data_IF_976485032902
#
_entry.id   IF_976485032902
#
_cell.length_a   1.000
_cell.length_b   1.000
_cell.length_c   1.000
_cell.angle_alpha   90.00
_cell.angle_beta   90.00
_cell.angle_gamma   90.00
#
_symmetry.space_group_name_H-M   'P 1'
#
loop_
_entity.id
_entity.type
_entity.pdbx_description
1 polymer ?
#
# COMPACT_ATOMS: atom_id res chain seq x y z
N UNK A 1 -61.25 33.39 -21.98
CA UNK A 1 -61.03 32.29 -21.03
C UNK A 1 -59.68 32.22 -21.23
N UNK A 2 -59.09 32.55 -19.94
CA UNK A 2 -57.31 32.23 -19.91
C UNK A 2 -57.26 30.64 -19.30
N UNK A 3 -56.31 30.40 -20.51
CA UNK A 3 -56.05 28.69 -20.51
C UNK A 3 -54.46 28.97 -19.91
N UNK A 4 -53.70 28.64 -19.00
CA UNK A 4 -53.03 28.69 -18.33
C UNK A 4 -52.48 27.16 -18.32
N UNK A 5 -51.41 27.45 -18.95
CA UNK A 5 -50.33 26.20 -18.98
C UNK A 5 -49.04 25.69 -17.86
N UNK A 6 -48.80 24.72 -17.10
CA UNK A 6 -48.58 24.65 -15.95
C UNK A 6 -47.19 23.14 -16.68
N UNK A 7 -46.09 24.45 -16.95
CA UNK A 7 -44.84 23.48 -17.25
C UNK A 7 -44.47 22.67 -16.12
N UNK A 8 -44.37 21.58 -15.78
CA UNK A 8 -43.38 20.78 -14.48
C UNK A 8 -42.11 20.63 -15.01
N UNK A 9 -41.50 21.31 -14.86
CA UNK A 9 -39.60 20.81 -14.62
C UNK A 9 -39.38 19.86 -13.57
N UNK A 10 -39.11 18.85 -13.93
CA UNK A 10 -38.51 17.58 -12.50
C UNK A 10 -36.87 17.74 -12.87
N UNK A 11 -36.72 18.05 -11.94
CA UNK A 11 -35.14 17.94 -11.23
C UNK A 11 -34.94 16.58 -11.74
N UNK A 12 -34.26 15.98 -12.35
CA UNK A 12 -33.24 14.90 -11.60
C UNK A 12 -32.38 14.96 -11.04
N UNK A 13 -31.98 14.68 -9.43
CA UNK A 13 -30.70 14.39 -8.95
C UNK A 13 -29.83 12.99 -9.55
N UNK A 14 -29.22 13.56 -10.27
CA UNK A 14 -28.07 12.43 -10.24
C UNK A 14 -27.23 12.24 -9.09
N UNK A 15 -27.37 11.19 -8.59
CA UNK A 15 -26.13 10.90 -7.03
C UNK A 15 -25.62 10.86 -7.47
N UNK A 16 -24.28 11.97 -7.71
CA UNK A 16 -22.73 11.59 -7.81
C UNK A 16 -22.30 10.99 -6.79
N UNK A 17 -21.78 9.76 -6.96
CA UNK A 17 -21.39 8.88 -6.32
C UNK A 17 -19.73 9.45 -6.20
N UNK A 18 -18.93 10.21 -5.37
CA UNK A 18 -18.06 10.79 -4.65
C UNK A 18 -17.27 9.24 -4.71
N UNK A 19 -16.39 8.98 -5.57
CA UNK A 19 -15.46 8.14 -4.90
C UNK A 19 -14.71 9.25 -4.48
N UNK A 20 -13.88 8.07 -3.17
CA UNK A 20 -13.07 9.00 -2.33
C UNK A 20 -11.64 9.65 -3.30
N UNK A 21 -10.96 10.77 -3.15
CA UNK A 21 -10.13 11.28 -3.62
C UNK A 21 -8.81 9.95 -3.05
N UNK A 22 -7.82 10.10 -3.84
CA UNK A 22 -6.64 9.20 -3.00
C UNK A 22 -5.98 10.20 -1.71
N UNK A 23 -5.84 9.24 -0.95
CA UNK A 23 -5.28 9.60 0.41
C UNK A 23 -6.53 10.56 1.21
N UNK A 24 -7.81 10.30 1.03
CA UNK A 24 -8.70 10.75 1.81
C UNK A 24 -9.55 9.66 2.18
N UNK A 25 -10.49 9.95 3.38
CA UNK A 25 -11.73 9.33 4.12
C UNK A 25 -12.36 9.81 3.43
N UNK A 26 -13.50 8.43 2.82
CA UNK A 26 -15.23 9.05 2.98
C UNK A 26 -15.65 9.13 3.93
N UNK A 27 -16.93 9.68 4.05
CA UNK A 27 -18.09 9.83 5.63
C UNK A 27 -18.13 8.39 6.04
N UNK A 28 -18.23 7.60 5.26
CA UNK A 28 -17.99 5.47 5.17
C UNK A 28 -17.05 5.20 6.07
N UNK A 29 -16.21 5.53 5.31
CA UNK A 29 -14.78 5.12 5.81
C UNK A 29 -15.01 5.61 7.77
N UNK A 30 -14.98 7.21 7.47
CA UNK A 30 -14.89 7.60 8.88
C UNK A 30 -15.50 7.40 9.71
N UNK A 31 -17.28 7.14 9.42
CA UNK A 31 -17.61 6.15 10.27
C UNK A 31 -17.49 4.76 10.94
N UNK A 32 -17.03 4.07 9.59
CA UNK A 32 -16.48 3.14 10.23
C UNK A 32 -15.19 2.78 11.01
N UNK A 33 -14.84 4.15 11.13
CA UNK A 33 -13.83 3.90 12.23
C UNK A 33 -11.73 3.86 11.22
N UNK A 34 -12.01 4.03 10.31
CA UNK A 34 -11.00 4.19 9.39
C UNK A 34 -9.93 5.09 10.01
N UNK A 35 -8.71 5.23 9.37
CA UNK A 35 -7.83 5.89 9.50
C UNK A 35 -6.88 6.03 8.98
N UNK A 36 -6.50 6.94 8.39
CA UNK A 36 -4.82 7.28 7.03
C UNK A 36 -3.89 7.02 8.42
N UNK A 37 -3.10 6.10 7.65
CA UNK A 37 -1.58 6.31 7.85
C UNK A 37 -0.96 6.73 7.45
N UNK A 38 -1.24 8.03 6.15
CA UNK A 38 -0.12 8.13 5.21
C UNK A 38 -1.26 9.64 4.76
N UNK A 39 -0.96 10.66 4.55
CA UNK A 39 -1.85 12.27 4.30
C UNK A 39 -1.70 12.31 2.91
N UNK A 40 -0.71 11.57 2.02
CA UNK A 40 -0.92 11.82 0.75
C UNK A 40 0.69 12.55 0.52
N UNK A 41 0.73 13.42 1.34
CA UNK A 41 1.84 14.86 1.49
C UNK A 41 3.15 14.60 2.25
N UNK A 42 3.39 14.22 3.20
CA UNK A 42 4.09 14.38 4.45
C UNK A 42 4.77 13.03 4.87
N UNK A 43 5.88 13.21 5.36
CA UNK A 43 6.11 11.55 6.50
C UNK A 43 5.41 11.14 7.15
N UNK A 44 4.78 12.40 7.77
CA UNK A 44 3.99 12.01 9.58
C UNK A 44 4.03 10.49 9.33
N UNK A 45 4.20 10.20 10.54
CA UNK A 45 3.65 9.05 11.25
C UNK A 45 4.49 7.86 10.37
N UNK A 46 5.95 8.09 9.93
CA UNK A 46 6.65 7.21 9.33
C UNK A 46 8.03 7.59 9.68
N UNK A 47 8.82 6.31 9.95
CA UNK A 47 10.50 6.52 10.27
C UNK A 47 11.01 5.22 9.30
N UNK A 48 12.36 5.56 9.29
CA UNK A 48 13.16 4.07 8.67
C UNK A 48 13.46 3.39 9.74
N UNK A 49 12.90 2.05 9.69
CA UNK A 49 12.75 1.13 10.59
C UNK A 49 14.34 1.00 11.50
N UNK A 50 15.31 1.29 10.93
CA UNK A 50 16.46 1.43 11.88
C UNK A 50 16.71 3.09 12.35
N UNK A 51 16.11 4.15 11.70
CA UNK A 51 16.37 5.20 12.18
C UNK A 51 15.15 5.81 13.02
N UNK A 52 15.48 6.76 13.77
CA UNK A 52 14.78 8.15 14.63
C UNK A 52 13.77 8.78 13.94
N UNK A 53 13.99 8.75 12.67
CA UNK A 53 13.35 9.78 11.70
C UNK A 53 12.99 9.24 9.97
N UNK A 54 12.46 9.71 9.64
CA UNK A 54 12.16 9.40 7.88
C UNK A 54 13.72 9.41 6.68
N UNK A 55 13.49 8.50 6.43
CA UNK A 55 15.10 8.23 5.56
C UNK A 55 15.28 9.69 4.77
N UNK A 56 16.73 10.04 4.42
CA UNK A 56 16.70 11.30 3.64
C UNK A 56 16.75 11.05 2.04
N UNK A 57 17.08 9.34 1.61
CA UNK A 57 17.30 8.73 0.42
C UNK A 57 16.73 7.97 0.11
N UNK A 58 16.10 7.40 -1.32
CA UNK A 58 15.33 6.04 -1.00
C UNK A 58 13.77 5.76 -1.06
N UNK A 59 13.49 7.47 -0.59
CA UNK A 59 11.97 7.36 -0.85
C UNK A 59 11.78 8.94 -1.71
N UNK A 60 11.02 8.55 -2.22
CA UNK A 60 10.30 10.27 -3.12
C UNK A 60 8.54 10.35 -2.73
N UNK A 61 8.18 11.23 -2.32
CA UNK A 61 6.74 11.87 -2.36
C UNK A 61 6.14 12.41 -3.41
N UNK A 62 5.25 11.79 -4.96
CA UNK A 62 5.49 12.94 -5.65
C UNK A 62 4.00 12.15 -6.19
N UNK A 63 3.32 13.70 -6.37
CA UNK A 63 1.36 13.49 -7.18
C UNK A 63 0.65 12.82 -6.27
N UNK A 64 0.61 12.54 -4.71
CA UNK A 64 0.17 11.88 -4.23
C UNK A 64 0.40 10.23 -3.54
N UNK A 65 1.43 9.85 -4.00
CA UNK A 65 2.06 8.66 -4.05
C UNK A 65 3.54 8.68 -3.30
N UNK A 66 3.52 7.69 -2.47
CA UNK A 66 5.06 7.81 -1.95
C UNK A 66 5.78 6.35 -2.54
N UNK A 67 6.86 6.68 -2.96
CA UNK A 67 7.73 6.14 -3.90
C UNK A 67 8.58 5.49 -3.01
N UNK A 68 9.21 3.83 -3.05
CA UNK A 68 10.26 3.48 -2.96
C UNK A 68 11.19 3.73 -4.74
N UNK A 69 12.56 4.73 -4.14
CA UNK A 69 13.12 4.66 -5.32
C UNK A 69 14.36 3.39 -6.01
N UNK A 70 14.65 2.96 -6.99
CA UNK A 70 15.43 1.45 -7.77
C UNK A 70 16.45 1.88 -6.93
N UNK A 71 17.20 0.99 -6.69
CA UNK A 71 18.52 0.43 -5.88
C UNK A 71 18.84 -0.09 -7.17
N UNK A 72 20.38 -0.50 -6.41
CA UNK A 72 21.18 -1.65 -7.26
C UNK A 72 20.64 -3.08 -7.00
N UNK A 73 19.01 -3.45 -6.93
CA UNK A 73 18.09 -4.39 -6.47
C UNK A 73 18.91 -5.20 -5.15
N UNK A 74 19.56 -4.69 -4.38
CA UNK A 74 19.93 -5.34 -3.13
C UNK A 74 18.82 -4.76 -2.22
N UNK A 75 18.35 -5.53 -1.44
CA UNK A 75 17.13 -5.38 -0.22
C UNK A 75 17.57 -4.35 1.21
N UNK A 76 16.70 -3.49 1.12
CA UNK A 76 16.77 -2.38 1.90
C UNK A 76 17.82 -1.27 1.59
N UNK A 77 19.01 -1.32 1.10
CA UNK A 77 19.85 -0.63 0.96
C UNK A 77 19.65 0.47 0.16
N UNK A 78 18.72 1.26 -0.15
CA UNK A 78 18.78 2.78 -0.28
C UNK A 78 17.47 3.35 0.51
N UNK A 79 17.72 3.41 1.35
CA UNK A 79 16.94 4.48 2.29
C UNK A 79 16.00 3.28 3.05
N UNK A 80 16.80 2.29 2.80
CA UNK A 80 16.06 0.63 3.65
C UNK A 80 14.42 0.92 4.05
N UNK A 81 13.70 0.04 5.12
CA UNK A 81 12.55 0.26 5.16
C UNK A 81 11.79 0.68 5.97
N UNK A 82 10.63 1.76 5.68
CA UNK A 82 10.59 2.22 6.67
C UNK A 82 8.79 1.76 7.26
N UNK A 83 8.68 2.09 8.65
CA UNK A 83 7.76 1.30 9.79
C UNK A 83 6.88 2.52 10.18
N UNK A 84 5.88 2.29 10.29
CA UNK A 84 4.90 3.44 11.73
C UNK A 84 5.59 3.77 12.51
N UNK A 85 5.21 5.18 13.04
CA UNK A 85 6.21 5.10 14.29
C UNK A 85 4.52 4.65 15.26
N UNK A 86 3.82 4.24 15.09
CA UNK A 86 2.70 3.60 16.32
C UNK A 86 2.69 2.32 15.73
N UNK A 87 2.48 1.30 17.03
CA UNK A 87 2.61 -0.16 16.90
C UNK A 87 0.69 -0.59 16.83
N UNK A 88 0.08 -1.44 16.19
CA UNK A 88 -0.95 -2.24 16.24
C UNK A 88 -0.84 -3.50 16.79
N UNK A 89 -2.16 -3.81 17.08
CA UNK A 89 -2.80 -5.45 17.43
C UNK A 89 -3.52 -5.99 16.45
N UNK A 90 -4.53 -5.11 16.54
CA UNK A 90 -5.90 -5.99 16.22
C UNK A 90 -6.26 -4.59 14.83
N UNK A 91 -6.34 -5.19 13.48
CA UNK A 91 -6.72 -4.24 12.00
C UNK A 91 -6.84 -4.51 11.20
N UNK A 92 -7.49 -3.90 10.02
CA UNK A 92 -7.46 -4.02 9.22
C UNK A 92 -7.24 -3.32 8.20
N UNK A 93 -5.89 -3.27 7.13
CA UNK A 93 -4.96 -3.00 6.51
C UNK A 93 -5.31 -2.67 5.46
N UNK A 94 -5.72 -0.91 4.52
CA UNK A 94 -5.63 -1.20 3.13
C UNK A 94 -4.80 -0.47 2.32
N UNK A 95 -4.27 -0.43 1.49
CA UNK A 95 -2.79 -0.08 0.85
C UNK A 95 -3.20 -0.60 -0.86
N UNK A 96 -2.99 0.38 -1.36
CA UNK A 96 -3.22 0.62 -2.92
C UNK A 96 -1.68 0.28 -3.53
N UNK A 97 -1.18 -0.33 -4.29
CA UNK A 97 0.27 -0.13 -4.91
C UNK A 97 0.41 -0.33 -6.40
N UNK A 98 1.51 -0.38 -6.90
CA UNK A 98 1.92 -0.05 -7.68
C UNK A 98 3.24 -0.61 -8.46
N UNK A 99 3.53 -1.80 -8.89
CA UNK A 99 5.20 -1.98 -9.47
C UNK A 99 5.83 -2.01 -10.66
N UNK A 100 6.91 -1.55 -10.82
CA UNK A 100 7.76 -1.42 -12.19
C UNK A 100 7.53 -2.77 -12.60
N UNK A 101 7.86 -3.34 -13.78
CA UNK A 101 8.88 -4.46 -14.52
C UNK A 101 9.88 -5.21 -13.30
N UNK A 102 9.76 -6.15 -13.05
CA UNK A 102 10.82 -6.72 -12.03
C UNK A 102 11.00 -6.34 -10.83
N UNK A 103 10.04 -5.47 -10.42
CA UNK A 103 10.26 -5.27 -9.28
C UNK A 103 9.87 -6.06 -7.60
N UNK A 104 10.91 -5.70 -6.84
CA UNK A 104 10.27 -6.30 -5.36
C UNK A 104 10.03 -5.97 -4.12
N UNK A 105 8.80 -5.83 -3.25
CA UNK A 105 8.79 -5.29 -2.16
C UNK A 105 7.87 -6.05 -0.88
N UNK A 106 7.38 -5.24 -0.19
CA UNK A 106 6.36 -6.16 0.43
C UNK A 106 5.72 -4.88 1.27
N UNK A 107 4.24 -5.49 2.08
CA UNK A 107 3.78 -4.81 3.35
C UNK A 107 4.00 -6.32 4.65
N UNK A 108 5.07 -5.59 5.62
CA UNK A 108 5.20 -6.03 6.90
C UNK A 108 4.13 -6.12 7.87
N UNK A 109 3.99 -6.91 8.54
CA UNK A 109 3.14 -6.66 9.82
C UNK A 109 3.39 -7.91 11.02
N UNK A 110 3.16 -7.15 12.52
CA UNK A 110 3.48 -7.87 13.46
C UNK A 110 5.55 -7.70 13.03
N UNK A 111 5.81 -6.44 12.83
CA UNK A 111 7.50 -6.05 12.91
C UNK A 111 7.31 -5.68 13.95
N UNK A 112 8.66 -6.60 14.75
CA UNK A 112 10.06 -5.81 15.83
C UNK A 112 10.90 -5.17 15.18
N UNK A 113 11.13 -3.95 15.17
CA UNK A 113 12.11 -3.06 14.84
C UNK A 113 13.22 -3.64 15.53
N UNK A 114 13.54 -4.17 16.44
CA UNK A 114 14.65 -4.50 17.43
C UNK A 114 15.24 -5.53 17.15
N UNK A 115 14.43 -6.85 16.26
CA UNK A 115 14.93 -8.40 16.40
C UNK A 115 16.59 -8.20 15.29
N UNK A 116 16.34 -7.55 13.89
CA UNK A 116 17.08 -7.56 12.86
C UNK A 116 17.58 -6.51 12.64
N UNK A 117 18.92 -6.00 13.67
CA UNK A 117 20.24 -5.33 13.86
C UNK A 117 21.27 -5.38 12.61
N UNK A 118 21.12 -6.39 12.06
CA UNK A 118 22.30 -6.63 10.89
C UNK A 118 21.45 -5.87 9.64
N UNK A 119 22.48 -6.67 8.32
CA UNK A 119 22.01 -6.29 7.21
C UNK A 119 20.45 -6.33 7.26
N UNK A 120 19.73 -6.05 5.45
CA UNK A 120 18.47 -6.79 5.20
C UNK A 120 17.41 -6.25 5.97
N UNK A 121 16.00 -7.08 5.69
CA UNK A 121 15.18 -6.44 5.79
C UNK A 121 14.30 -6.30 7.29
N UNK A 122 13.14 -5.75 7.79
CA UNK A 122 12.63 -6.25 9.21
C UNK A 122 12.13 -7.37 9.07
N UNK A 123 12.31 -8.02 10.75
CA UNK A 123 11.28 -9.18 10.48
C UNK A 123 10.16 -8.95 10.76
N UNK A 124 9.40 -9.46 10.58
CA UNK A 124 7.44 -9.63 10.59
C UNK A 124 6.89 -10.57 9.79
N UNK A 125 5.63 -10.68 9.24
CA UNK A 125 5.15 -11.82 8.42
C UNK A 125 5.01 -10.64 7.33
N UNK A 126 4.75 -10.96 6.06
CA UNK A 126 4.66 -10.56 4.97
C UNK A 126 3.90 -10.50 4.11
N UNK A 127 2.77 -9.60 3.08
CA UNK A 127 2.57 -10.17 1.96
C UNK A 127 3.80 -9.07 1.16
N UNK A 128 3.62 -10.24 0.24
CA UNK A 128 4.67 -10.09 -1.06
C UNK A 128 3.92 -8.75 -2.02
N UNK A 129 5.17 -8.00 -2.46
CA UNK A 129 4.58 -7.17 -3.45
C UNK A 129 6.12 -7.53 -4.76
N UNK A 130 5.07 -8.37 -5.91
CA UNK A 130 6.40 -8.98 -6.82
C UNK A 130 5.68 -8.77 -8.15
N UNK A 131 6.93 -8.44 -9.09
CA UNK A 131 6.63 -9.25 -10.33
C UNK A 131 6.73 -10.51 -11.06
N UNK A 132 5.71 -11.44 -10.75
CA UNK A 132 5.92 -12.93 -10.47
C UNK A 132 6.70 -13.50 -11.91
N UNK A 133 6.31 -12.50 -13.41
CA UNK A 133 6.76 -13.10 -14.36
C UNK A 133 8.08 -13.04 -14.75
N UNK A 134 8.53 -11.86 -13.56
CA UNK A 134 10.25 -11.33 -14.67
C UNK A 134 11.36 -11.40 -13.03
N UNK A 135 10.51 -11.49 -11.94
CA UNK A 135 11.63 -11.49 -10.22
C UNK A 135 12.10 -12.55 -10.12
N UNK A 136 13.51 -12.97 -10.67
CA UNK A 136 13.86 -14.72 -9.86
C UNK A 136 13.30 -15.10 -8.56
N UNK A 137 12.83 -14.06 -7.64
CA UNK A 137 12.62 -14.79 -6.64
C UNK A 137 10.89 -15.97 -6.32
N UNK A 138 10.31 -15.38 -7.68
CA UNK A 138 9.07 -16.26 -7.99
C UNK A 138 9.30 -17.54 -8.16
N UNK A 139 10.22 -17.82 -8.63
CA UNK A 139 10.78 -19.29 -8.85
C UNK A 139 11.28 -20.08 -7.83
N UNK A 140 11.77 -19.02 -6.68
CA UNK A 140 12.32 -19.80 -5.42
C UNK A 140 11.09 -20.06 -4.23
N UNK A 141 11.36 -20.77 -3.33
CA UNK A 141 10.84 -20.84 -2.45
C UNK A 141 9.82 -22.61 -2.49
N UNK A 142 8.73 -22.84 -2.33
CA UNK A 142 8.30 -23.91 -2.15
C UNK A 142 6.36 -23.54 -2.69
N UNK A 143 6.46 -24.04 -4.20
CA UNK A 143 4.64 -24.27 -3.90
C UNK A 143 4.29 -22.65 -4.58
N UNK A 144 5.06 -21.53 -4.78
CA UNK A 144 4.91 -20.52 -5.03
C UNK A 144 4.97 -19.69 -3.84
N UNK A 145 5.27 -20.04 -2.96
CA UNK A 145 4.76 -19.21 -1.37
C UNK A 145 5.87 -18.08 -1.43
N UNK A 146 6.35 -17.28 -2.60
CA UNK A 146 7.32 -16.05 -2.47
C UNK A 146 6.93 -15.21 -3.76
N UNK A 147 5.34 -16.02 -4.71
CA UNK A 147 4.68 -15.09 -5.10
C UNK A 147 3.91 -14.10 -4.85
N UNK A 148 3.27 -12.77 -5.61
CA UNK A 148 2.31 -11.94 -5.17
C UNK A 148 1.56 -12.29 -4.28
N UNK A 149 1.67 -11.16 -3.23
CA UNK A 149 0.65 -11.97 -2.48
C UNK A 149 0.47 -13.15 -1.04
N UNK A 150 1.33 -13.74 -1.29
CA UNK A 150 1.73 -14.63 -0.50
C UNK A 150 1.96 -14.45 0.86
N UNK A 151 1.77 -14.62 1.78
CA UNK A 151 2.64 -14.85 3.32
C UNK A 151 3.90 -15.56 3.02
N UNK A 152 4.97 -14.77 2.81
CA UNK A 152 6.32 -14.69 1.99
C UNK A 152 6.96 -16.12 2.67
N UNK A 153 7.35 -16.84 1.93
CA UNK A 153 8.06 -17.94 2.37
C UNK A 153 7.21 -19.00 3.51
N UNK A 154 6.18 -18.74 2.99
CA UNK A 154 5.02 -19.69 4.13
C UNK A 154 4.09 -20.30 3.67
N UNK A 155 2.78 -19.12 2.97
CA UNK A 155 2.09 -19.52 2.62
C UNK A 155 2.02 -19.32 1.35
N UNK A 156 1.37 -20.01 -0.05
CA UNK A 156 1.18 -19.32 -1.65
C UNK A 156 -0.67 -18.59 -1.14
N UNK A 157 -0.29 -17.46 -2.56
CA UNK A 157 -1.40 -16.87 -2.40
C UNK A 157 -2.02 -17.82 -3.57
N UNK A 158 -3.43 -17.96 -3.34
CA UNK A 158 -4.51 -18.41 -4.57
C UNK A 158 -4.04 -18.18 -6.37
N UNK A 159 -3.71 -18.90 -6.92
CA UNK A 159 -3.57 -18.90 -8.32
C UNK A 159 -4.24 -17.51 -9.23
N UNK A 160 -5.97 -17.05 -8.84
CA UNK A 160 -6.51 -16.28 -9.23
C UNK A 160 -6.51 -15.07 -8.33
N UNK A 161 -5.42 -15.19 -7.76
CA UNK A 161 -5.20 -13.68 -7.28
C UNK A 161 -5.37 -12.61 -7.98
N UNK A 162 -6.57 -11.14 -7.60
CA UNK A 162 -6.62 -10.50 -8.47
C UNK A 162 -5.61 -9.85 -8.57
N UNK A 163 -4.80 -9.41 -9.71
CA UNK A 163 -3.80 -8.35 -9.91
C UNK A 163 -3.96 -7.63 -11.79
N UNK A 164 -4.00 -7.04 -11.55
CA UNK A 164 -4.03 -6.14 -13.03
C UNK A 164 -2.71 -6.12 -13.13
N UNK A 165 -2.15 -5.82 -13.81
CA UNK A 165 -0.34 -5.97 -14.42
C UNK A 165 -1.02 -4.37 -15.51
N UNK A 166 -0.16 -3.43 -15.30
CA UNK A 166 -0.45 -2.09 -15.89
C UNK A 166 -0.44 -2.45 -17.81
#
# INVERSE_FOLDING_TARGET
MKKSILIGVTFFFCAVTLSAQDNTLSQKEIKDGWALLWDGKTTNGWRGIKLSSFPQNGWKIENGILKVLKSEGKESANGGDIVSIQTYRNFILKVDFKITEGANSGVKYFVDPNMNKGEGSAIGCEYQLLDDDIHPDAKLGVAGNRTLGSLYDLIPAPKDKPFKKN
#
